data_IF_150160844039
#
_entry.id   IF_150160844039
#
_cell.length_a   1.000
_cell.length_b   1.000
_cell.length_c   1.000
_cell.angle_alpha   90.00
_cell.angle_beta   90.00
_cell.angle_gamma   90.00
#
_symmetry.space_group_name_H-M   'P 1'
#
loop_
_entity.id
_entity.type
_entity.pdbx_description
1 polymer ?
#
# COMPACT_ATOMS: atom_id res chain seq x y z
N UNK A 1 0.74 22.52 9.72
CA UNK A 1 0.04 21.54 10.00
C UNK A 1 -1.28 21.14 9.66
N UNK A 2 -1.32 19.84 9.25
CA UNK A 2 -2.33 19.50 7.74
C UNK A 2 -3.72 18.60 8.97
N UNK A 3 -4.62 18.30 9.05
CA UNK A 3 -4.83 17.59 9.47
C UNK A 3 -6.20 17.06 8.71
N UNK A 4 -6.41 15.27 8.66
CA UNK A 4 -7.24 14.88 8.03
C UNK A 4 -8.08 13.17 8.51
N UNK A 5 -8.63 12.98 8.20
CA UNK A 5 -9.31 11.64 8.58
C UNK A 5 -8.67 10.24 7.31
N UNK A 6 -8.41 9.78 8.37
CA UNK A 6 -7.28 8.23 7.75
C UNK A 6 -8.63 7.00 7.71
N UNK A 7 -8.75 5.86 6.52
CA UNK A 7 -9.97 5.30 6.03
C UNK A 7 -9.75 4.12 7.85
N UNK A 8 -9.27 4.00 8.41
CA UNK A 8 -9.58 3.61 9.40
C UNK A 8 -10.95 4.45 10.67
N UNK A 9 -11.07 5.94 10.49
CA UNK A 9 -11.73 6.73 11.03
C UNK A 9 -10.73 7.41 12.11
N UNK A 10 -9.37 7.28 12.43
CA UNK A 10 -8.42 7.67 13.15
C UNK A 10 -8.24 9.13 12.30
N UNK A 11 -8.40 10.24 13.40
CA UNK A 11 -7.74 11.93 12.69
C UNK A 11 -5.94 11.55 12.79
N UNK A 12 -5.34 12.11 11.76
CA UNK A 12 -3.88 12.14 11.91
C UNK A 12 -3.95 13.37 11.40
N UNK A 13 -2.56 14.18 12.39
CA UNK A 13 -1.99 15.62 11.56
C UNK A 13 -0.81 15.55 11.42
N UNK A 14 -0.38 16.42 10.24
CA UNK A 14 1.33 15.81 10.01
C UNK A 14 1.59 17.00 9.42
N UNK A 15 2.98 17.29 8.98
CA UNK A 15 3.37 18.64 8.45
C UNK A 15 4.22 18.06 7.38
N UNK A 16 4.70 19.32 6.77
CA UNK A 16 5.20 18.67 5.18
C UNK A 16 6.47 18.12 5.52
N UNK A 17 7.04 17.69 4.19
CA UNK A 17 8.45 16.97 4.20
C UNK A 17 9.26 18.23 3.81
N UNK A 18 10.23 18.00 4.32
CA UNK A 18 11.72 18.55 4.31
C UNK A 18 13.07 17.93 3.36
N UNK A 19 13.55 18.72 2.61
CA UNK A 19 15.08 17.97 2.78
C UNK A 19 15.48 17.18 3.46
N UNK A 20 15.34 16.79 4.69
CA UNK A 20 15.46 15.78 5.35
C UNK A 20 14.88 14.62 5.08
N UNK A 21 13.69 14.49 4.79
CA UNK A 21 12.51 13.34 4.25
C UNK A 21 13.06 12.78 2.69
N UNK A 22 13.27 14.15 2.31
CA UNK A 22 14.16 13.73 0.91
C UNK A 22 15.45 13.01 0.69
N UNK A 23 16.24 13.17 1.75
CA UNK A 23 17.50 12.50 1.61
C UNK A 23 17.01 10.79 2.09
N UNK A 24 15.87 10.93 3.10
CA UNK A 24 15.32 9.24 3.44
C UNK A 24 15.13 8.56 2.53
N UNK A 25 13.80 9.36 1.22
CA UNK A 25 13.88 8.71 -0.18
C UNK A 25 14.33 8.21 -0.84
N UNK A 26 15.72 9.09 -0.93
CA UNK A 26 16.44 8.87 -1.93
C UNK A 26 17.79 8.25 -1.27
N UNK A 27 17.72 7.25 0.21
CA UNK A 27 18.74 6.95 0.17
C UNK A 27 18.49 5.35 0.46
N UNK A 28 19.40 4.92 -0.80
CA UNK A 28 19.56 3.58 -1.29
C UNK A 28 19.32 2.18 -0.19
N UNK A 29 20.15 2.74 1.02
CA UNK A 29 20.28 1.06 1.99
C UNK A 29 18.50 1.43 3.14
N UNK A 30 17.89 2.72 3.19
CA UNK A 30 17.03 2.71 3.62
C UNK A 30 15.77 1.94 2.27
N UNK A 31 15.87 2.56 1.36
CA UNK A 31 14.86 1.46 0.07
C UNK A 31 14.64 0.36 0.31
N UNK A 32 16.12 -0.17 0.29
CA UNK A 32 16.37 -1.62 -0.22
C UNK A 32 15.95 -2.70 1.28
N UNK A 33 15.86 -1.83 2.13
CA UNK A 33 15.07 -2.77 3.81
C UNK A 33 13.84 -2.28 4.08
N UNK A 34 13.33 -1.33 3.03
CA UNK A 34 11.68 -1.01 3.16
C UNK A 34 11.73 0.10 4.54
N UNK A 35 12.54 0.70 5.49
CA UNK A 35 12.37 1.81 6.21
C UNK A 35 12.63 3.30 5.49
N UNK A 36 12.90 3.31 4.90
CA UNK A 36 12.44 4.73 4.14
C UNK A 36 11.33 5.28 4.27
N UNK A 37 10.16 4.74 3.92
CA UNK A 37 8.76 5.41 4.13
C UNK A 37 8.06 5.33 5.30
N UNK A 38 8.61 4.13 6.38
CA UNK A 38 8.77 4.20 8.00
C UNK A 38 9.10 5.20 8.68
N UNK A 39 10.27 5.69 8.71
CA UNK A 39 10.78 7.00 8.77
C UNK A 39 10.39 8.03 7.96
N UNK A 40 9.77 8.64 6.70
CA UNK A 40 9.50 9.83 6.47
C UNK A 40 7.88 9.64 7.39
N UNK A 41 7.16 8.82 7.48
CA UNK A 41 5.82 8.63 7.85
C UNK A 41 6.03 8.79 9.91
N UNK A 42 6.98 8.65 10.27
CA UNK A 42 7.45 8.94 11.57
C UNK A 42 7.97 10.09 11.90
N UNK A 43 8.65 10.55 10.59
CA UNK A 43 9.09 11.93 10.77
C UNK A 43 7.82 13.30 10.81
N UNK A 44 7.20 13.18 9.71
CA UNK A 44 5.98 13.98 9.82
C UNK A 44 4.57 13.60 10.12
N UNK A 45 4.44 12.82 10.96
CA UNK A 45 3.33 12.28 11.76
C UNK A 45 3.36 13.14 12.80
N UNK A 46 2.49 14.16 13.36
CA UNK A 46 2.53 14.90 14.05
C UNK A 46 1.73 14.51 15.33
N UNK A 47 0.62 13.93 15.11
CA UNK A 47 -0.48 13.65 15.92
C UNK A 47 -1.35 12.63 15.40
N UNK A 48 -1.66 11.16 16.16
CA UNK A 48 -2.53 10.24 15.76
C UNK A 48 -3.42 9.83 16.62
N UNK A 49 -4.67 10.37 16.40
CA UNK A 49 -5.97 10.18 17.23
C UNK A 49 -5.84 11.25 18.36
N UNK A 50 -5.67 10.76 19.85
CA UNK A 50 -5.07 11.34 21.04
C UNK A 50 -3.54 10.82 21.58
N UNK A 51 -2.85 10.46 20.30
CA UNK A 51 -1.58 10.42 20.59
C UNK A 51 -0.59 11.96 20.04
N UNK A 52 -0.55 12.70 21.07
CA UNK A 52 0.54 13.65 20.27
C UNK A 52 1.91 13.73 20.10
N UNK A 53 2.44 12.32 19.89
CA UNK A 53 3.46 12.12 20.02
C UNK A 53 4.37 11.10 19.53
N UNK A 54 3.30 10.38 18.35
CA UNK A 54 3.62 8.70 18.16
C UNK A 54 4.80 8.66 17.52
N UNK A 55 5.41 7.40 18.34
CA UNK A 55 6.46 6.22 18.22
C UNK A 55 6.37 5.84 16.84
N UNK A 56 7.69 4.90 16.18
CA UNK A 56 7.53 4.45 15.04
C UNK A 56 6.70 2.79 15.60
N UNK A 57 6.25 2.24 16.79
CA UNK A 57 5.70 1.64 16.56
C UNK A 57 4.03 2.36 16.69
N UNK A 58 3.49 3.09 16.57
CA UNK A 58 2.58 3.29 16.26
C UNK A 58 2.04 3.87 14.75
N UNK A 59 2.95 4.07 13.47
CA UNK A 59 3.14 4.09 12.78
C UNK A 59 3.35 2.69 11.97
N UNK A 60 3.78 1.31 12.65
CA UNK A 60 3.95 0.67 12.01
C UNK A 60 2.83 -0.73 12.29
N UNK A 61 1.79 0.31 13.56
CA UNK A 61 0.40 -0.43 13.75
C UNK A 61 -0.60 -0.08 12.98
N UNK A 62 -0.15 1.34 11.92
CA UNK A 62 -1.30 1.54 11.02
C UNK A 62 -1.81 0.46 10.21
N UNK A 63 -2.76 0.18 9.38
CA UNK A 63 -2.98 -0.70 8.52
C UNK A 63 -2.24 -0.02 7.36
N UNK A 64 -2.10 -1.10 6.43
CA UNK A 64 -1.22 -0.70 5.01
C UNK A 64 -2.26 0.28 4.18
N UNK A 65 -3.23 0.40 4.23
CA UNK A 65 -4.57 1.26 3.34
C UNK A 65 -4.22 2.50 4.49
N UNK A 66 -4.21 2.48 5.33
CA UNK A 66 -4.05 3.58 6.34
C UNK A 66 -2.62 4.50 6.27
N UNK A 67 -1.86 3.77 6.13
CA UNK A 67 -0.17 4.12 5.34
C UNK A 67 -0.09 4.69 4.27
N UNK A 68 -1.14 4.23 3.50
CA UNK A 68 -0.88 4.53 1.98
C UNK A 68 -1.65 5.96 2.21
N UNK A 69 -2.36 6.16 2.46
CA UNK A 69 -3.66 7.17 2.77
C UNK A 69 -2.58 8.40 3.13
N UNK A 70 -1.64 8.39 4.25
CA UNK A 70 -0.79 8.83 4.76
C UNK A 70 0.28 9.52 4.15
N UNK A 71 0.60 8.76 3.35
CA UNK A 71 1.68 8.58 2.49
C UNK A 71 1.42 9.47 1.09
N UNK A 72 0.02 9.61 0.52
CA UNK A 72 -0.69 10.35 -0.37
C UNK A 72 -0.82 11.81 0.21
N UNK A 73 -1.59 11.83 1.71
CA UNK A 73 -1.74 13.06 1.69
C UNK A 73 -0.51 14.15 2.56
N UNK A 74 0.59 13.07 2.64
CA UNK A 74 1.74 13.52 3.08
C UNK A 74 2.12 14.50 1.35
N UNK A 75 2.81 12.84 0.25
CA UNK A 75 3.01 13.80 -0.61
C UNK A 75 1.85 15.35 -0.79
N UNK A 76 0.91 15.01 -0.73
CA UNK A 76 -0.49 16.29 -1.47
C UNK A 76 -0.27 17.31 -0.80
N UNK A 77 0.27 17.89 0.67
CA UNK A 77 0.37 18.72 1.54
C UNK A 77 2.14 19.18 1.03
N UNK A 78 2.66 18.76 0.88
CA UNK A 78 4.35 18.73 0.05
C UNK A 78 4.87 19.02 -0.87
N UNK A 79 4.11 18.87 -2.20
CA UNK A 79 4.32 18.93 -3.33
C UNK A 79 3.25 19.13 -3.93
N UNK A 80 1.42 19.63 -3.31
CA UNK A 80 0.50 20.00 -4.14
C UNK A 80 -0.01 18.77 -4.49
N UNK A 81 -1.64 19.35 -5.07
CA UNK A 81 -2.96 18.45 -5.53
C UNK A 81 -2.70 17.47 -6.62
N UNK A 82 -1.79 17.82 -7.27
CA UNK A 82 -1.74 17.36 -8.72
C UNK A 82 -0.49 16.75 -9.33
N UNK A 83 -0.35 15.26 -9.65
CA UNK A 83 0.29 14.96 -9.81
C UNK A 83 0.65 14.59 -12.04
N UNK A 84 1.87 14.82 -12.12
CA UNK A 84 1.82 14.63 -13.71
C UNK A 84 2.78 13.40 -13.49
N UNK A 85 2.13 12.78 -14.49
CA UNK A 85 2.66 11.08 -14.76
C UNK A 85 3.26 10.83 -16.25
N UNK A 86 3.68 9.97 -16.73
CA UNK A 86 4.03 9.13 -17.71
C UNK A 86 3.83 7.87 -17.91
N UNK A 87 3.08 7.44 -18.65
CA UNK A 87 3.59 6.26 -18.68
C UNK A 87 3.75 5.53 -20.28
N UNK A 88 4.72 4.47 -20.55
CA UNK A 88 4.90 4.30 -21.62
C UNK A 88 4.42 3.33 -22.09
N UNK A 89 3.52 3.17 -23.08
CA UNK A 89 2.81 1.65 -24.14
C UNK A 89 3.64 0.69 -23.86
N UNK A 90 2.82 -0.40 -23.50
CA UNK A 90 3.46 -1.85 -22.87
C UNK A 90 3.63 -2.07 -24.85
N UNK A 91 2.47 -1.93 -25.45
CA UNK A 91 2.86 -2.25 -26.20
C UNK A 91 4.42 -2.60 -27.27
N UNK A 92 4.91 -3.20 -27.56
CA UNK A 92 6.54 -3.61 -27.95
C UNK A 92 6.46 -2.88 -29.41
N UNK A 93 5.34 -2.90 -29.97
CA UNK A 93 5.51 -1.60 -31.60
C UNK A 93 5.22 -0.52 -31.66
N UNK A 94 4.36 -0.21 -30.24
CA UNK A 94 4.21 1.46 -30.03
C UNK A 94 5.18 2.55 -29.54
N UNK A 95 5.10 1.86 -27.89
CA UNK A 95 5.34 2.22 -27.21
C UNK A 95 5.91 4.37 -27.04
N UNK A 96 4.43 4.12 -27.62
CA UNK A 96 4.59 6.45 -27.50
C UNK A 96 4.47 6.28 -25.48
N UNK A 97 4.99 7.30 -25.37
CA UNK A 97 4.48 8.51 -24.19
C UNK A 97 3.27 9.15 -24.07
N UNK A 98 2.90 8.80 -22.62
CA UNK A 98 1.38 9.00 -22.18
C UNK A 98 1.21 9.94 -21.28
N UNK A 99 1.26 10.99 -21.36
CA UNK A 99 1.07 11.81 -20.02
C UNK A 99 0.01 12.29 -19.53
N UNK A 100 -0.35 12.35 -18.25
CA UNK A 100 -1.39 12.67 -17.97
C UNK A 100 -1.09 13.11 -16.59
N UNK A 101 -2.27 13.46 -15.75
CA UNK A 101 -2.20 14.16 -14.33
C UNK A 101 -3.69 13.63 -13.58
N UNK A 102 -3.00 13.38 -12.46
CA UNK A 102 -3.79 12.81 -11.03
C UNK A 102 -4.21 14.02 -10.11
N UNK A 103 -4.99 14.34 -9.71
CA UNK A 103 -5.68 15.10 -8.76
C UNK A 103 -5.80 13.87 -7.58
N UNK A 104 -4.90 14.19 -6.27
CA UNK A 104 -5.40 13.48 -5.45
C UNK A 104 -6.16 13.44 -4.60
N UNK A 105 -6.75 14.58 -4.41
CA UNK A 105 -8.01 15.33 -3.61
C UNK A 105 -8.93 14.18 -4.25
N UNK A 106 -9.28 13.67 -5.38
CA UNK A 106 -10.21 13.44 -6.15
C UNK A 106 -10.17 11.56 -6.13
N UNK A 107 -9.32 11.27 -5.42
CA UNK A 107 -9.00 9.58 -5.23
C UNK A 107 -10.28 8.78 -4.38
N UNK A 108 -10.69 7.78 -4.50
CA UNK A 108 -11.49 7.75 -3.66
C UNK A 108 -10.68 6.78 -2.74
N UNK A 109 -11.69 6.37 -1.50
CA UNK A 109 -11.07 5.93 -0.20
C UNK A 109 -12.03 5.11 0.12
N UNK A 110 -11.97 3.74 0.34
CA UNK A 110 -12.92 2.62 0.63
C UNK A 110 -12.42 2.69 2.32
N UNK A 111 -13.89 2.79 3.25
CA UNK A 111 -13.15 2.67 5.06
C UNK A 111 -13.24 1.41 5.51
N UNK A 112 -12.45 1.11 6.68
CA UNK A 112 -12.29 -0.05 6.77
C UNK A 112 -13.82 -0.47 7.51
N UNK A 113 -13.96 -1.77 7.48
CA UNK A 113 -15.41 -1.86 8.49
C UNK A 113 -14.84 -2.33 10.31
N UNK A 114 -15.84 -2.75 10.89
CA UNK A 114 -15.61 -2.89 12.33
C UNK A 114 -14.81 -4.14 12.69
N UNK A 115 -14.66 -4.81 11.86
CA UNK A 115 -13.78 -5.95 11.68
C UNK A 115 -12.68 -6.17 11.15
N UNK A 116 -11.52 -6.77 12.70
CA UNK A 116 -10.02 -6.70 12.34
C UNK A 116 -9.76 -7.62 11.96
N UNK A 117 -10.22 -9.02 12.08
CA UNK A 117 -9.92 -10.73 11.93
C UNK A 117 -11.00 -10.73 11.15
N UNK A 118 -10.94 -11.71 10.17
CA UNK A 118 -12.13 -12.01 9.44
C UNK A 118 -11.30 -14.09 9.04
N UNK A 119 -12.47 -14.74 9.17
CA UNK A 119 -13.14 -15.82 9.30
C UNK A 119 -14.06 -16.31 8.22
N UNK A 120 -12.83 -17.43 7.16
CA UNK A 120 -13.56 -17.33 5.72
C UNK A 120 -13.18 -19.24 5.80
N UNK A 121 -14.29 -19.71 4.79
CA UNK A 121 -14.03 -21.06 4.96
C UNK A 121 -13.77 -21.73 3.35
N UNK A 122 -12.54 -22.41 3.01
CA UNK A 122 -12.34 -22.63 2.21
C UNK A 122 -13.24 -23.44 1.05
N UNK A 123 -13.34 -22.87 0.11
CA UNK A 123 -14.16 -23.74 -0.68
C UNK A 123 -14.31 -25.56 -1.30
N UNK A 124 -12.59 -25.81 -1.55
CA UNK A 124 -12.60 -27.14 -1.56
C UNK A 124 -12.02 -27.91 -0.86
N UNK A 125 -11.07 -27.42 0.17
CA UNK A 125 -10.90 -28.28 1.61
C UNK A 125 -11.99 -28.07 2.59
N UNK A 126 -12.61 -27.57 2.62
CA UNK A 126 -13.46 -26.82 3.58
C UNK A 126 -12.80 -26.52 5.33
N UNK A 127 -11.81 -26.38 5.05
CA UNK A 127 -11.12 -25.96 5.99
C UNK A 127 -11.23 -24.56 6.42
N UNK A 128 -11.30 -24.15 7.68
CA UNK A 128 -11.41 -22.43 8.23
C UNK A 128 -10.01 -21.71 8.13
N UNK A 129 -10.43 -20.86 7.79
CA UNK A 129 -9.04 -19.88 7.78
C UNK A 129 -9.38 -18.42 8.89
N UNK A 130 -8.69 -18.09 9.00
CA UNK A 130 -8.71 -16.35 9.91
C UNK A 130 -7.24 -15.66 9.53
N UNK A 131 -7.65 -14.57 9.14
CA UNK A 131 -6.87 -13.80 8.56
C UNK A 131 -7.23 -12.41 9.08
N UNK A 132 -5.90 -11.47 8.95
CA UNK A 132 -6.23 -9.67 9.22
C UNK A 132 -5.50 -9.09 8.01
N UNK A 133 -5.92 -7.72 8.42
CA UNK A 133 -5.30 -6.92 7.57
C UNK A 133 -3.94 -6.54 7.54
N UNK A 134 -3.29 -6.25 6.28
CA UNK A 134 -1.69 -6.20 6.66
C UNK A 134 -1.47 -5.14 7.18
N UNK A 135 -0.44 -4.66 7.84
CA UNK A 135 -0.20 -4.18 8.57
C UNK A 135 1.62 -3.21 8.43
N UNK A 136 1.96 -2.23 9.44
CA UNK A 136 3.29 -1.46 8.71
C UNK A 136 4.26 -2.65 9.43
N UNK A 137 3.51 -3.73 10.41
CA UNK A 137 4.97 -4.52 10.38
C UNK A 137 4.97 -5.63 9.32
N UNK A 138 3.91 -6.21 9.08
CA UNK A 138 3.94 -7.14 7.73
C UNK A 138 4.66 -6.73 6.55
N UNK A 139 4.37 -5.32 6.34
CA UNK A 139 5.22 -4.60 4.99
C UNK A 139 6.27 -4.56 5.33
N UNK A 140 7.36 -4.33 6.51
CA UNK A 140 8.61 -4.23 6.64
C UNK A 140 9.00 -5.45 6.71
N UNK A 141 8.20 -6.90 7.48
CA UNK A 141 8.88 -8.03 7.56
C UNK A 141 8.99 -8.06 5.66
N UNK A 142 7.90 -8.16 4.72
CA UNK A 142 7.99 -8.42 3.48
C UNK A 142 9.01 -7.97 3.01
N UNK A 143 9.56 -6.98 2.85
CA UNK A 143 10.26 -6.31 2.27
C UNK A 143 11.98 -6.69 2.82
N UNK A 144 12.16 -7.27 4.08
CA UNK A 144 13.45 -8.05 4.04
C UNK A 144 13.71 -9.70 3.03
N UNK A 145 12.35 -10.29 2.93
CA UNK A 145 12.53 -11.16 2.16
C UNK A 145 13.29 -11.13 0.61
N UNK A 146 13.81 -12.11 0.47
CA UNK A 146 14.27 -11.89 -1.16
C UNK A 146 13.89 -11.87 -2.18
N UNK A 147 12.64 -12.50 -2.13
CA UNK A 147 11.76 -12.75 -3.52
C UNK A 147 10.15 -12.37 -2.70
N UNK A 148 9.76 -11.22 -2.64
CA UNK A 148 8.36 -10.82 -1.69
C UNK A 148 7.59 -11.03 -2.80
N UNK A 149 6.67 -12.08 -2.74
CA UNK A 149 5.42 -11.96 -3.65
C UNK A 149 4.12 -12.08 -3.20
N UNK A 150 3.03 -12.11 -3.91
CA UNK A 150 1.70 -12.29 -3.69
C UNK A 150 1.51 -13.31 -2.45
N UNK A 151 2.44 -14.60 -2.46
CA UNK A 151 1.66 -15.53 -2.03
C UNK A 151 2.27 -15.31 -0.22
N UNK A 152 3.38 -14.46 -0.21
CA UNK A 152 4.39 -13.88 0.73
C UNK A 152 2.97 -13.13 1.47
N UNK A 153 2.84 -12.23 0.99
CA UNK A 153 2.09 -11.37 1.52
C UNK A 153 0.12 -12.12 1.90
N UNK A 154 -0.31 -12.81 1.14
CA UNK A 154 -1.30 -13.87 1.87
C UNK A 154 -0.79 -14.13 2.87
N UNK A 155 0.26 -15.06 3.08
CA UNK A 155 0.68 -15.75 4.25
C UNK A 155 0.64 -14.89 5.34
N UNK A 156 1.47 -13.61 5.12
CA UNK A 156 1.15 -13.10 6.39
C UNK A 156 0.12 -12.18 6.58
N UNK A 157 -1.07 -12.32 6.36
CA UNK A 157 -2.27 -12.05 7.12
C UNK A 157 -3.04 -13.17 7.51
N UNK A 158 -2.80 -14.75 7.14
CA UNK A 158 -3.40 -15.51 8.12
C UNK A 158 -2.76 -15.70 9.52
N UNK A 159 -3.94 -15.54 10.45
CA UNK A 159 -3.56 -15.85 11.72
C UNK A 159 -3.29 -17.59 11.76
N UNK A 160 -4.64 -18.17 11.73
CA UNK A 160 -4.27 -19.44 11.47
C UNK A 160 -5.10 -20.25 10.26
N UNK A 161 -5.03 -21.79 10.64
CA UNK A 161 -6.37 -22.70 9.67
C UNK A 161 -6.42 -23.86 10.10
N UNK A 162 -7.62 -24.14 10.79
CA UNK A 162 -8.77 -24.79 11.70
C UNK A 162 -7.72 -24.86 12.80
N UNK A 163 -7.45 -23.24 13.59
CA UNK A 163 -6.43 -23.46 14.80
C UNK A 163 -5.11 -23.16 14.99
N UNK A 164 -4.97 -24.13 13.67
CA UNK A 164 -3.08 -24.07 13.87
C UNK A 164 -2.56 -22.88 13.31
N UNK A 165 -1.29 -22.67 13.53
CA UNK A 165 -0.25 -21.62 12.72
C UNK A 165 -0.47 -21.83 11.71
N UNK A 166 -0.51 -21.33 10.60
CA UNK A 166 -0.01 -21.46 8.82
C UNK A 166 1.42 -22.22 8.55
N UNK A 167 2.12 -23.21 8.37
CA UNK A 167 2.82 -23.83 8.22
C UNK A 167 3.54 -23.45 6.64
N UNK A 168 4.64 -23.50 6.21
CA UNK A 168 4.80 -23.17 4.63
C UNK A 168 3.96 -24.39 4.32
N UNK A 169 3.96 -25.72 4.86
CA UNK A 169 3.68 -27.08 4.15
C UNK A 169 2.28 -26.87 3.55
N UNK A 170 1.20 -26.55 4.77
CA UNK A 170 -0.10 -25.93 4.45
C UNK A 170 -0.37 -24.84 3.73
N UNK A 171 0.39 -24.19 3.41
CA UNK A 171 0.42 -23.19 1.85
C UNK A 171 0.51 -23.83 0.83
N UNK A 172 2.12 -24.51 0.69
CA UNK A 172 1.97 -25.26 -0.87
C UNK A 172 1.48 -26.31 -0.76
N UNK A 173 0.06 -27.16 0.08
CA UNK A 173 -0.52 -27.62 -0.18
C UNK A 173 -1.82 -27.43 -0.82
N UNK A 174 -2.31 -26.09 -0.15
CA UNK A 174 -3.53 -25.32 -0.46
C UNK A 174 -3.51 -25.48 -1.99
N UNK A 175 -4.76 -25.57 -2.19
CA UNK A 175 -5.29 -25.77 -3.99
C UNK A 175 -5.01 -24.40 -4.42
N UNK A 176 -4.85 -24.54 -5.66
CA UNK A 176 -5.37 -23.28 -6.43
C UNK A 176 -6.44 -22.55 -6.36
N UNK A 177 -7.69 -23.57 -6.66
CA UNK A 177 -8.73 -22.82 -6.13
C UNK A 177 -8.90 -22.45 -4.88
N UNK A 178 -8.20 -22.77 -3.55
CA UNK A 178 -8.71 -22.22 -2.58
C UNK A 178 -7.68 -20.89 -2.48
N UNK A 179 -6.73 -21.18 -3.20
CA UNK A 179 -6.03 -19.78 -2.70
C UNK A 179 -6.11 -18.50 -3.55
N UNK A 180 -6.94 -19.09 -4.69
CA UNK A 180 -7.74 -17.95 -5.36
C UNK A 180 -9.03 -17.28 -4.59
N UNK A 181 -9.90 -18.68 -3.96
CA UNK A 181 -10.88 -17.94 -3.19
C UNK A 181 -10.46 -16.91 -2.11
N UNK A 182 -9.63 -17.52 -1.53
CA UNK A 182 -8.90 -16.29 0.04
C UNK A 182 -8.64 -15.28 -0.25
N UNK A 183 -7.64 -15.40 -1.71
CA UNK A 183 -7.35 -13.92 -2.51
C UNK A 183 -8.82 -12.98 -2.64
N UNK A 184 -9.35 -13.64 -3.08
CA UNK A 184 -10.49 -12.89 -3.60
C UNK A 184 -11.59 -12.31 -1.87
N UNK A 185 -11.70 -13.03 -1.44
CA UNK A 185 -12.10 -12.66 0.28
C UNK A 185 -11.14 -11.78 0.76
N UNK A 186 -9.96 -11.66 0.51
CA UNK A 186 -8.82 -10.78 1.45
C UNK A 186 -9.31 -9.21 0.98
N UNK A 187 -8.96 -9.17 -0.77
CA UNK A 187 -9.50 -8.27 -1.55
C UNK A 187 -10.83 -7.85 -1.22
N UNK A 188 -11.67 -7.99 -1.25
CA UNK A 188 -13.39 -8.26 -0.65
C UNK A 188 -13.35 -7.55 0.54
N UNK A 189 -12.58 -7.79 1.32
CA UNK A 189 -12.42 -6.66 2.62
C UNK A 189 -11.26 -5.65 2.80
N UNK A 190 -10.44 -5.49 2.20
CA UNK A 190 -9.71 -4.48 1.86
C UNK A 190 -10.66 -3.72 1.53
N UNK A 191 -9.66 -2.82 2.08
CA UNK A 191 -10.02 -0.98 2.73
C UNK A 191 -8.38 -0.08 2.39
N UNK A 192 -8.73 1.23 2.00
CA UNK A 192 -7.88 2.04 1.95
C UNK A 192 -8.17 3.32 0.67
N UNK A 193 -6.68 3.87 0.24
CA UNK A 193 -7.54 4.72 -1.06
C UNK A 193 -6.53 3.78 -2.40
N UNK A 194 -6.99 4.55 -3.28
CA UNK A 194 -7.37 4.16 -4.75
C UNK A 194 -6.36 4.46 -5.10
N UNK A 195 -5.05 4.40 -5.69
CA UNK A 195 -4.30 4.84 -6.56
C UNK A 195 -3.32 3.91 -7.47
N UNK A 196 -4.59 3.12 -7.78
CA UNK A 196 -4.59 2.55 -9.02
C UNK A 196 -5.41 3.32 -9.93
N UNK A 197 -4.17 3.66 -11.15
CA UNK A 197 -4.52 4.36 -12.11
C UNK A 197 -4.47 3.88 -13.34
N UNK A 198 -5.80 4.03 -14.56
CA UNK A 198 -5.92 3.55 -15.71
C UNK A 198 -6.08 4.58 -17.07
N UNK A 199 -5.00 4.52 -17.63
CA UNK A 199 -4.92 5.52 -19.13
C UNK A 199 -5.00 4.30 -20.36
N UNK A 200 -6.02 5.05 -21.27
CA UNK A 200 -5.53 4.61 -22.55
C UNK A 200 -4.69 4.67 -23.12
N UNK A 201 -3.33 4.32 -24.43
CA UNK A 201 -2.70 4.62 -24.83
C UNK A 201 -3.18 5.28 -26.32
N UNK A 202 -2.48 6.80 -26.38
CA UNK A 202 -3.50 8.00 -27.08
C UNK A 202 -3.30 7.56 -28.68
N UNK A 203 -2.27 6.53 -28.95
CA UNK A 203 -1.67 5.81 -30.16
C UNK A 203 -2.41 4.90 -30.76
N UNK A 204 -2.61 3.75 -29.45
CA UNK A 204 -2.64 2.35 -30.49
C UNK A 204 -3.75 1.85 -29.08
N UNK A 205 -4.47 2.87 -28.20
CA UNK A 205 -5.96 2.36 -27.45
C UNK A 205 -5.36 1.49 -26.57
N UNK A 206 -4.33 0.47 -26.26
CA UNK A 206 -3.47 -0.15 -25.32
C UNK A 206 -3.94 0.43 -23.44
N UNK A 207 -4.58 -0.35 -22.93
CA UNK A 207 -4.64 -0.02 -21.83
C UNK A 207 -3.85 -0.12 -20.65
N UNK A 208 -3.06 0.89 -20.18
CA UNK A 208 -1.80 1.36 -19.41
C UNK A 208 -2.49 1.69 -17.81
N UNK A 209 -2.04 0.48 -17.08
CA UNK A 209 -1.98 0.64 -15.50
C UNK A 209 -0.79 0.58 -14.76
N UNK A 210 -1.29 1.58 -13.82
CA UNK A 210 -0.03 1.62 -12.44
C UNK A 210 -1.14 1.96 -11.32
N UNK A 211 -0.20 2.02 -10.53
CA UNK A 211 -0.54 2.50 -9.01
C UNK A 211 0.61 3.80 -9.04
N UNK A 212 -0.18 4.96 -8.24
CA UNK A 212 0.72 5.92 -8.42
C UNK A 212 1.85 6.19 -7.48
N UNK A 213 2.16 5.46 -6.40
CA UNK A 213 3.32 5.23 -5.45
C UNK A 213 4.33 4.83 -6.03
N UNK A 214 4.07 3.52 -7.00
CA UNK A 214 4.97 2.83 -7.80
C UNK A 214 5.72 3.59 -8.40
N UNK A 215 5.17 4.87 -9.12
CA UNK A 215 5.65 5.74 -9.99
C UNK A 215 6.84 6.65 -9.61
N UNK A 216 8.09 6.61 -9.94
CA UNK A 216 9.05 7.87 -9.45
C UNK A 216 8.51 9.17 -9.12
N UNK A 217 7.90 9.99 -10.33
CA UNK A 217 7.24 11.25 -10.51
C UNK A 217 6.31 11.73 -9.33
N UNK A 218 5.90 10.07 -8.71
CA UNK A 218 4.42 10.82 -7.05
C UNK A 218 5.52 11.37 -6.36
N UNK A 219 6.78 10.85 -5.84
CA UNK A 219 7.48 11.40 -4.63
C UNK A 219 8.61 12.58 -5.38
N UNK A 220 9.22 12.40 -6.83
CA UNK A 220 10.16 12.90 -7.42
C UNK A 220 9.50 13.36 -8.30
N UNK A 221 8.84 14.50 -8.42
CA UNK A 221 8.12 15.54 -9.82
C UNK A 221 10.14 15.67 -10.43
N UNK A 222 9.88 15.26 -11.78
CA UNK A 222 10.65 15.89 -12.68
C UNK A 222 12.29 15.02 -12.42
N UNK A 223 12.10 14.39 -11.48
CA UNK A 223 13.58 13.50 -11.30
C UNK A 223 13.70 12.69 -12.45
N UNK A 224 14.70 12.58 -13.17
CA UNK A 224 15.60 10.64 -14.21
C UNK A 224 15.48 10.21 -12.97
N UNK A 225 15.54 9.57 -12.29
CA UNK A 225 15.59 8.36 -11.63
C UNK A 225 16.42 7.31 -12.25
#
# INVERSE_FOLDING_TARGET
MFTFELPCGLEAEIREMTGAEEEILTNQRLIRNGSAINQVLKNCLVRLGDNDSPTMNDVLDLLSGDRLALLVELRRVSLGSEVELELVCTNPTCREANPFTVDLGALETKPYGDAREFEFTLPSSNRTVRFRYLDGHMEKRLATLKEPSIASAMTMRIIDIDGKPPSKRVMQDMSLRDRQALRAEMDRVNAGIDTAITVDCEACGERLRTRLEAEPGFLFPGAAL
#
